data_IF_161731807167
#
_entry.id   IF_161731807167
#
_cell.length_a   1.000
_cell.length_b   1.000
_cell.length_c   1.000
_cell.angle_alpha   90.00
_cell.angle_beta   90.00
_cell.angle_gamma   90.00
#
_symmetry.space_group_name_H-M   'P 1'
#
loop_
_entity.id
_entity.type
_entity.pdbx_description
1 polymer ?
#
# COMPACT_ATOMS: atom_id res chain seq x y z
N UNK A 1 -7.47 -11.68 -2.12
CA UNK A 1 -6.91 -13.27 -2.94
C UNK A 1 -7.87 -14.53 -2.14
N UNK A 2 -7.57 -15.24 -3.00
CA UNK A 2 -8.14 -16.43 -2.56
C UNK A 2 -7.28 -17.84 -2.48
N UNK A 3 -7.03 -18.23 -1.44
CA UNK A 3 -6.01 -19.39 -1.13
C UNK A 3 -6.60 -20.69 -0.67
N UNK A 4 -6.10 -22.04 -1.02
CA UNK A 4 -6.73 -23.00 -0.43
C UNK A 4 -5.96 -23.98 0.74
N UNK A 5 -6.67 -24.14 2.01
CA UNK A 5 -5.61 -24.56 3.04
C UNK A 5 -6.13 -26.08 3.31
N UNK A 6 -5.13 -27.03 3.23
CA UNK A 6 -5.09 -28.36 3.71
C UNK A 6 -5.75 -29.64 2.72
N UNK A 7 -6.09 -30.38 2.88
CA UNK A 7 -6.51 -31.30 2.19
C UNK A 7 -7.24 -32.98 2.60
N UNK A 8 -8.84 -32.26 2.11
CA UNK A 8 -8.92 -31.01 0.68
C UNK A 8 -8.91 -30.26 0.62
N UNK A 9 -8.86 -29.55 -0.83
CA UNK A 9 -8.71 -27.95 -0.34
C UNK A 9 -9.39 -27.07 0.58
N UNK A 10 -9.59 -26.58 1.23
CA UNK A 10 -10.60 -25.38 1.58
C UNK A 10 -10.37 -24.31 1.58
N UNK A 11 -10.53 -23.63 0.71
CA UNK A 11 -11.29 -22.18 0.10
C UNK A 11 -11.06 -21.03 1.41
N UNK A 12 -10.57 -20.06 0.66
CA UNK A 12 -10.32 -19.23 1.94
C UNK A 12 -10.02 -17.77 1.37
N UNK A 13 -11.07 -16.33 1.49
CA UNK A 13 -10.48 -15.35 1.21
C UNK A 13 -9.69 -14.33 2.16
N UNK A 14 -8.74 -13.54 2.05
CA UNK A 14 -7.23 -13.16 2.57
C UNK A 14 -6.94 -12.12 2.26
N UNK A 15 -6.63 -11.61 2.89
CA UNK A 15 -6.15 -10.06 2.53
C UNK A 15 -4.70 -10.09 2.41
N UNK A 16 -3.75 -9.75 1.57
CA UNK A 16 -2.23 -9.70 1.24
C UNK A 16 -1.39 -8.69 2.34
N UNK A 17 -1.31 -8.28 3.21
CA UNK A 17 -1.18 -7.47 4.38
C UNK A 17 0.50 -7.52 4.16
N UNK A 18 1.06 -6.55 4.41
CA UNK A 18 2.40 -6.52 4.42
C UNK A 18 2.81 -5.51 5.31
N UNK A 19 2.21 -5.11 6.27
CA UNK A 19 1.99 -4.58 7.49
C UNK A 19 1.96 -5.31 8.61
N UNK A 20 2.06 -6.61 8.32
CA UNK A 20 2.05 -7.37 9.58
C UNK A 20 2.89 -8.62 9.12
N UNK A 21 3.24 -9.48 10.19
CA UNK A 21 4.43 -10.88 9.91
C UNK A 21 3.37 -12.23 9.94
N UNK A 22 1.68 -12.02 10.61
CA UNK A 22 1.08 -12.82 10.45
C UNK A 22 0.17 -13.55 9.39
N UNK A 23 0.49 -14.97 8.94
CA UNK A 23 -0.89 -15.61 8.14
C UNK A 23 -1.72 -16.06 9.35
N UNK A 24 -2.95 -15.49 9.54
CA UNK A 24 -3.82 -16.35 9.97
C UNK A 24 -5.41 -16.19 9.30
N UNK A 25 -6.10 -17.66 10.34
CA UNK A 25 -7.25 -17.54 9.29
C UNK A 25 -7.81 -18.29 10.72
N UNK A 26 -9.38 -17.74 10.99
CA UNK A 26 -10.41 -18.71 11.89
C UNK A 26 -10.23 -19.88 11.78
N UNK A 27 -10.20 -21.09 12.24
CA UNK A 27 -9.94 -22.00 12.97
C UNK A 27 -10.97 -23.07 14.01
N UNK A 28 -11.23 -23.90 13.60
CA UNK A 28 -11.62 -24.97 15.10
C UNK A 28 -10.65 -25.69 15.67
N UNK A 29 -11.19 -25.61 17.04
CA UNK A 29 -12.15 -25.47 17.99
C UNK A 29 -11.58 -23.82 18.18
N UNK A 30 -12.82 -22.70 17.86
CA UNK A 30 -12.63 -21.54 18.28
C UNK A 30 -13.70 -20.93 19.69
N UNK A 31 -12.89 -20.65 20.38
CA UNK A 31 -13.63 -20.01 22.18
C UNK A 31 -14.08 -18.89 22.40
N UNK A 32 -13.54 -17.54 20.97
CA UNK A 32 -13.49 -16.07 21.08
C UNK A 32 -13.72 -16.10 19.35
N UNK A 33 -14.78 -16.42 18.40
CA UNK A 33 -14.93 -16.07 16.74
C UNK A 33 -15.39 -15.04 17.05
N UNK A 34 -14.59 -14.20 15.98
CA UNK A 34 -15.78 -12.99 14.70
C UNK A 34 -16.69 -13.98 14.24
N UNK A 35 -17.96 -13.53 13.78
CA UNK A 35 -18.98 -13.88 13.08
C UNK A 35 -18.70 -13.80 11.57
N UNK A 36 -18.67 -14.74 11.08
CA UNK A 36 -17.97 -14.41 9.13
C UNK A 36 -19.30 -15.71 8.72
N UNK A 37 -19.75 -15.11 7.35
CA UNK A 37 -20.63 -16.12 6.61
C UNK A 37 -19.67 -16.88 5.78
N UNK A 38 -18.74 -16.89 6.01
CA UNK A 38 -17.72 -18.32 5.46
C UNK A 38 -17.24 -19.27 6.30
N UNK A 39 -16.69 -20.84 5.78
CA UNK A 39 -16.87 -21.63 6.58
C UNK A 39 -15.39 -21.46 7.65
N UNK A 40 -15.24 -22.06 8.27
CA UNK A 40 -13.95 -21.93 9.31
C UNK A 40 -13.60 -22.61 9.47
N UNK A 41 -12.24 -22.79 8.66
CA UNK A 41 -11.01 -23.93 8.75
C UNK A 41 -11.40 -25.08 10.03
N UNK A 42 -11.38 -26.13 9.41
CA UNK A 42 -11.36 -27.50 10.46
C UNK A 42 -9.79 -28.04 10.31
N UNK A 43 -8.49 -28.18 10.96
CA UNK A 43 -7.04 -28.32 11.17
C UNK A 43 -7.94 -30.39 11.36
N UNK A 44 -8.75 -30.36 12.26
CA UNK A 44 -8.63 -32.05 11.88
C UNK A 44 -9.16 -32.51 10.76
N UNK A 45 -10.56 -31.75 9.92
CA UNK A 45 -10.28 -32.19 8.71
C UNK A 45 -9.53 -32.13 7.29
N UNK A 46 -8.37 -31.84 7.55
CA UNK A 46 -7.32 -31.88 6.62
C UNK A 46 -6.05 -33.00 7.12
N UNK A 47 -5.73 -33.62 6.03
CA UNK A 47 -4.70 -34.80 6.30
C UNK A 47 -3.19 -34.12 6.14
N UNK A 48 -3.33 -32.85 5.41
CA UNK A 48 -2.18 -32.02 5.31
C UNK A 48 -1.76 -30.81 6.34
N UNK A 49 -2.97 -31.10 7.52
CA UNK A 49 -2.33 -30.07 8.53
C UNK A 49 -1.24 -30.16 9.27
N UNK A 50 -0.22 -29.45 9.66
CA UNK A 50 0.68 -29.97 11.00
C UNK A 50 1.32 -28.18 11.14
N UNK A 51 1.67 -28.51 12.25
CA UNK A 51 3.09 -27.23 12.78
C UNK A 51 4.26 -27.14 11.75
N UNK A 52 4.46 -26.23 11.17
CA UNK A 52 5.53 -25.66 10.31
C UNK A 52 6.22 -24.84 11.17
N UNK A 53 8.00 -24.78 10.97
CA UNK A 53 8.85 -23.85 11.25
C UNK A 53 9.12 -23.09 9.95
N UNK A 54 9.33 -21.57 10.17
CA UNK A 54 9.73 -20.46 8.45
C UNK A 54 10.72 -20.85 8.28
N UNK A 55 10.62 -20.71 6.80
CA UNK A 55 11.66 -19.98 5.48
C UNK A 55 11.08 -20.72 4.42
N UNK A 56 11.03 -19.35 3.73
CA UNK A 56 11.29 -19.33 1.88
C UNK A 56 11.54 -18.65 1.63
N UNK A 57 11.89 -18.16 0.39
CA UNK A 57 12.33 -16.89 -0.28
C UNK A 57 11.50 -16.31 -1.62
N UNK A 58 11.33 -14.83 -2.34
CA UNK A 58 10.68 -14.46 -3.13
C UNK A 58 11.48 -13.57 -4.08
N UNK A 59 11.61 -13.80 -5.05
CA UNK A 59 12.66 -12.06 -6.05
C UNK A 59 11.52 -11.95 -7.43
N UNK A 60 11.98 -10.52 -7.77
CA UNK A 60 11.63 -9.87 -8.60
C UNK A 60 12.44 -8.99 -9.86
N UNK A 61 12.48 -9.40 -11.12
CA UNK A 61 13.47 -9.02 -11.45
C UNK A 61 12.59 -8.74 -13.58
N UNK A 62 13.82 -7.47 -14.44
CA UNK A 62 13.70 -6.98 -15.43
C UNK A 62 13.29 -5.80 -16.19
N UNK A 63 13.48 -5.39 -17.17
CA UNK A 63 13.75 -3.71 -18.06
C UNK A 63 12.31 -2.84 -16.71
N UNK A 64 12.92 -1.71 -16.41
CA UNK A 64 12.00 -0.84 -15.60
C UNK A 64 11.41 -1.09 -14.50
N UNK A 65 12.34 -1.68 -13.91
CA UNK A 65 12.37 -1.74 -12.58
C UNK A 65 13.08 -1.06 -11.17
N UNK A 66 12.32 0.18 -10.92
CA UNK A 66 12.89 0.67 -9.87
C UNK A 66 13.00 0.03 -8.46
N UNK A 67 14.56 0.17 -8.03
CA UNK A 67 14.88 -0.81 -6.94
C UNK A 67 15.17 -0.42 -5.61
N UNK A 68 15.02 -0.02 -4.20
CA UNK A 68 15.19 0.83 -2.94
C UNK A 68 15.37 -0.46 -1.86
N UNK A 69 16.40 0.21 -0.94
CA UNK A 69 16.82 -0.80 0.21
C UNK A 69 15.36 -0.57 1.03
N UNK A 70 15.47 -2.08 1.47
CA UNK A 70 14.53 -2.31 2.80
C UNK A 70 15.50 -1.76 3.65
N UNK A 71 15.24 -1.30 5.35
CA UNK A 71 15.50 -0.61 5.90
C UNK A 71 15.46 -1.51 7.23
N UNK A 72 16.21 -2.08 7.72
CA UNK A 72 16.11 -2.81 8.92
C UNK A 72 15.64 -2.31 10.43
N UNK A 73 14.41 -2.24 10.66
CA UNK A 73 14.43 -1.76 11.86
C UNK A 73 13.97 -1.94 13.48
N UNK A 74 15.23 -2.79 14.26
CA UNK A 74 15.41 -3.68 15.23
C UNK A 74 14.44 -3.20 16.57
N UNK A 75 13.92 -2.19 16.62
CA UNK A 75 12.58 -1.75 17.03
C UNK A 75 11.47 -2.14 16.54
N UNK A 76 11.32 -2.33 15.64
CA UNK A 76 9.97 -2.34 14.50
C UNK A 76 9.92 -3.64 13.57
N UNK A 77 10.70 -5.17 14.22
CA UNK A 77 10.75 -5.90 13.16
C UNK A 77 10.00 -6.81 11.97
N UNK A 78 8.66 -6.00 12.21
CA UNK A 78 7.51 -6.82 11.77
C UNK A 78 7.34 -6.08 10.08
N UNK A 79 7.49 -4.96 10.15
CA UNK A 79 7.86 -3.94 9.00
C UNK A 79 8.81 -4.05 8.20
N UNK A 80 8.17 -3.62 6.57
CA UNK A 80 8.82 -3.32 5.65
C UNK A 80 8.96 -1.92 5.53
N UNK A 81 10.19 -1.48 5.90
CA UNK A 81 10.39 0.15 6.31
C UNK A 81 11.48 0.44 5.17
N UNK A 82 11.33 1.63 4.23
CA UNK A 82 12.14 2.65 3.03
C UNK A 82 12.21 3.58 3.57
N UNK A 83 13.09 4.39 2.71
CA UNK A 83 13.58 6.04 3.11
C UNK A 83 12.78 6.64 1.74
N UNK A 84 11.61 7.26 1.85
CA UNK A 84 11.36 8.54 1.17
C UNK A 84 11.81 9.78 1.51
N UNK A 85 12.58 10.37 0.40
CA UNK A 85 13.29 11.61 0.64
C UNK A 85 12.50 12.54 0.12
N UNK A 86 11.35 12.22 -0.97
CA UNK A 86 10.63 13.33 -1.53
C UNK A 86 9.56 13.45 -2.42
N UNK A 87 8.09 13.86 -2.25
CA UNK A 87 7.56 13.74 -3.74
C UNK A 87 7.48 15.17 -4.35
N UNK A 88 7.67 14.53 -5.69
CA UNK A 88 7.76 15.74 -6.42
C UNK A 88 5.90 15.67 -7.38
N UNK A 89 5.24 16.98 -7.46
CA UNK A 89 3.49 17.22 -8.14
C UNK A 89 4.94 17.93 -9.08
N UNK A 90 4.00 17.57 -10.39
CA UNK A 90 4.79 18.42 -11.16
C UNK A 90 6.57 18.32 -11.35
N UNK A 91 7.10 20.08 -11.15
CA UNK A 91 8.15 20.69 -11.01
C UNK A 91 8.35 20.42 -10.01
N UNK A 92 7.56 20.49 -8.70
CA UNK A 92 7.86 21.17 -7.74
C UNK A 92 8.25 19.80 -6.38
N UNK A 93 9.33 19.59 -6.01
CA UNK A 93 9.82 19.04 -5.44
C UNK A 93 9.34 19.07 -3.98
N UNK A 94 8.92 18.52 -2.99
CA UNK A 94 8.86 18.53 -1.54
C UNK A 94 9.58 17.36 -0.71
N UNK A 95 10.23 17.81 -0.33
CA UNK A 95 10.96 16.79 1.00
C UNK A 95 10.32 16.31 1.63
N UNK A 96 10.80 14.80 2.19
CA UNK A 96 9.81 14.19 3.32
C UNK A 96 10.98 13.86 4.41
N UNK A 97 10.49 14.24 5.40
CA UNK A 97 10.96 14.59 6.63
C UNK A 97 10.74 13.00 7.68
N UNK A 98 9.58 12.14 7.26
CA UNK A 98 9.51 11.41 7.95
C UNK A 98 8.46 11.34 9.33
N UNK A 99 7.88 10.94 9.89
CA UNK A 99 7.31 10.65 10.77
C UNK A 99 8.44 9.46 12.16
N UNK A 100 7.76 9.75 13.71
CA UNK A 100 8.37 9.26 14.87
C UNK A 100 8.76 7.24 13.93
N UNK A 101 8.22 6.88 13.52
CA UNK A 101 8.94 5.73 12.94
C UNK A 101 10.33 5.52 12.04
N UNK A 102 11.21 5.44 13.00
CA UNK A 102 12.38 4.99 12.76
C UNK A 102 13.78 5.56 13.18
N UNK A 103 12.93 6.77 14.38
CA UNK A 103 14.19 7.12 14.69
C UNK A 103 15.41 6.91 15.14
N UNK A 104 15.52 5.69 15.14
CA UNK A 104 16.86 4.82 15.00
C UNK A 104 17.25 4.19 14.18
N UNK A 105 16.70 4.21 13.10
CA UNK A 105 17.01 3.93 11.74
C UNK A 105 17.06 4.89 10.58
N UNK A 106 17.72 4.76 9.48
CA UNK A 106 17.46 5.52 8.21
C UNK A 106 16.20 5.77 7.40
N UNK A 107 15.25 4.96 8.19
CA UNK A 107 14.09 4.67 7.38
C UNK A 107 12.71 5.41 8.02
N UNK A 108 11.64 5.62 7.48
CA UNK A 108 10.70 6.74 7.60
C UNK A 108 9.61 6.71 6.97
N UNK A 109 9.19 5.85 6.18
CA UNK A 109 7.69 4.96 5.74
C UNK A 109 7.62 3.52 5.52
N UNK A 110 6.77 2.86 6.16
CA UNK A 110 6.34 1.78 5.92
C UNK A 110 5.66 1.40 4.86
N UNK A 111 5.76 0.27 4.14
CA UNK A 111 5.08 -0.01 2.55
C UNK A 111 4.51 -1.15 2.89
N UNK A 112 2.69 -0.66 3.02
CA UNK A 112 1.80 -1.71 3.44
C UNK A 112 0.51 -1.89 2.82
N UNK A 113 0.25 -3.03 1.74
CA UNK A 113 -0.71 -3.26 1.87
C UNK A 113 -2.20 -3.20 1.61
N UNK A 114 -1.65 -3.85 2.89
CA UNK A 114 -3.11 -3.64 4.17
C UNK A 114 -4.23 -2.42 4.83
N UNK A 115 -2.80 -1.34 4.50
CA UNK A 115 -3.75 -0.01 4.71
C UNK A 115 -4.05 0.99 3.61
N UNK A 116 -5.33 0.85 2.84
CA UNK A 116 -5.47 1.59 2.42
C UNK A 116 -5.38 3.02 1.46
N UNK A 117 -4.56 3.85 2.37
CA UNK A 117 -4.45 5.48 1.66
C UNK A 117 -2.96 5.71 2.28
N UNK A 118 -2.18 6.46 1.50
CA UNK A 118 -0.85 6.40 2.16
C UNK A 118 -0.85 7.75 3.14
N UNK A 119 -0.31 7.27 4.36
CA UNK A 119 -0.49 8.54 5.25
C UNK A 119 0.80 8.88 5.85
N UNK A 120 0.88 10.21 5.45
CA UNK A 120 2.20 11.13 5.44
C UNK A 120 2.07 12.17 6.63
N UNK A 121 3.00 12.58 7.16
CA UNK A 121 2.72 13.62 8.10
C UNK A 121 1.82 14.71 8.04
N UNK A 122 0.95 15.87 8.38
CA UNK A 122 -0.16 17.04 8.56
C UNK A 122 0.88 17.44 7.53
N UNK A 123 2.01 18.19 8.23
CA UNK A 123 2.45 19.42 7.38
C UNK A 123 3.01 19.27 5.94
N UNK A 124 3.39 18.06 5.70
CA UNK A 124 3.86 17.22 4.65
C UNK A 124 2.65 17.28 3.74
N UNK A 125 1.36 16.88 4.33
CA UNK A 125 0.20 16.74 3.51
C UNK A 125 -0.17 17.86 3.22
N UNK A 126 0.04 18.57 3.69
CA UNK A 126 -0.51 20.43 3.62
C UNK A 126 0.15 20.59 2.26
N UNK A 127 1.57 20.50 2.30
CA UNK A 127 2.10 21.00 1.17
C UNK A 127 1.91 20.07 -0.24
N UNK A 128 1.96 18.95 0.32
CA UNK A 128 1.38 17.97 -0.80
C UNK A 128 0.15 18.58 -1.60
N UNK A 129 -0.76 18.23 -0.22
CA UNK A 129 -2.06 18.34 -1.14
C UNK A 129 -2.28 20.30 -2.00
N UNK A 130 -1.46 21.32 -1.44
CA UNK A 130 -1.76 22.26 -2.21
C UNK A 130 -1.00 22.20 -3.36
N UNK A 131 0.07 21.69 -3.35
CA UNK A 131 0.73 22.19 -5.09
C UNK A 131 0.10 20.79 -5.68
N UNK A 132 -0.87 19.82 -5.56
CA UNK A 132 -1.73 19.10 -6.13
C UNK A 132 -2.70 19.90 -6.54
N UNK A 133 -3.35 20.57 -5.96
CA UNK A 133 -4.41 21.57 -6.38
C UNK A 133 -4.28 22.37 -7.17
N UNK A 134 -2.94 23.20 -6.85
CA UNK A 134 -2.79 24.06 -8.01
C UNK A 134 -2.45 23.79 -9.43
N UNK A 135 -2.19 22.45 -9.60
CA UNK A 135 -2.22 21.96 -10.77
C UNK A 135 -3.05 20.43 -11.40
N UNK A 136 -4.13 20.65 -10.59
CA UNK A 136 -5.50 20.30 -11.16
C UNK A 136 -6.28 20.88 -12.26
N UNK A 137 -6.83 20.60 -13.24
CA UNK A 137 -7.58 21.15 -14.31
C UNK A 137 -8.58 20.45 -14.58
N UNK A 138 -9.60 20.62 -15.47
CA UNK A 138 -10.72 20.33 -16.07
C UNK A 138 -11.70 19.23 -15.11
N UNK A 139 -12.09 19.65 -14.50
CA UNK A 139 -12.61 19.35 -13.42
C UNK A 139 -13.05 20.15 -12.54
N UNK A 140 -14.16 19.94 -11.57
CA UNK A 140 -14.32 21.12 -10.56
C UNK A 140 -14.32 19.92 -9.19
N UNK A 141 -14.30 21.19 -8.19
CA UNK A 141 -13.64 20.69 -6.87
C UNK A 141 -14.90 20.27 -6.34
N UNK A 142 -15.18 19.13 -5.51
CA UNK A 142 -16.25 18.97 -4.69
C UNK A 142 -16.34 18.33 -3.55
N UNK A 143 -16.91 17.68 -2.95
CA UNK A 143 -16.49 17.03 -1.45
C UNK A 143 -17.07 15.84 -1.66
N UNK A 144 -15.87 15.16 -0.48
CA UNK A 144 -16.65 13.15 -0.43
C UNK A 144 -17.75 13.05 -0.14
N UNK A 145 -18.63 12.93 -0.43
CA UNK A 145 -20.23 12.08 -0.73
C UNK A 145 -20.50 11.39 0.29
N UNK A 146 -19.27 10.60 1.52
CA UNK A 146 -19.29 9.19 1.76
C UNK A 146 -19.11 9.78 3.25
N UNK A 147 -18.15 10.71 3.18
CA UNK A 147 -17.81 11.33 4.79
C UNK A 147 -17.08 10.67 5.67
N UNK A 148 -16.87 9.09 5.61
CA UNK A 148 -16.49 8.03 6.08
C UNK A 148 -15.04 8.41 6.81
N UNK A 149 -14.48 8.80 5.50
CA UNK A 149 -12.88 9.11 6.07
C UNK A 149 -12.50 10.83 5.72
N UNK A 150 -13.41 11.70 5.81
CA UNK A 150 -13.22 12.90 5.32
C UNK A 150 -12.34 13.70 4.27
N UNK A 151 -12.32 12.74 3.67
CA UNK A 151 -10.94 12.59 2.26
C UNK A 151 -10.83 14.37 1.49
N UNK A 152 -9.69 14.66 1.81
CA UNK A 152 -9.54 15.72 1.09
C UNK A 152 -9.19 16.08 -0.26
N UNK A 153 -9.56 17.14 -0.93
CA UNK A 153 -9.00 17.66 -2.49
C UNK A 153 -10.03 16.73 -3.23
N UNK A 154 -11.00 16.25 -3.17
CA UNK A 154 -12.15 15.57 -4.03
C UNK A 154 -12.56 16.37 -5.57
N UNK A 155 -12.53 15.99 -6.90
CA UNK A 155 -12.86 16.37 -8.06
C UNK A 155 -13.77 15.21 -8.75
N UNK A 156 -14.79 15.85 -9.65
CA UNK A 156 -15.42 15.25 -10.17
C UNK A 156 -14.70 14.32 -11.18
N UNK A 157 -15.51 12.89 -11.13
CA UNK A 157 -14.80 12.37 -11.79
C UNK A 157 -14.58 11.98 -13.08
N UNK A 158 -14.07 11.74 -13.96
CA UNK A 158 -14.38 11.26 -15.33
C UNK A 158 -13.20 11.95 -16.39
N UNK A 159 -13.14 11.96 -17.64
CA UNK A 159 -11.99 11.35 -19.04
C UNK A 159 -11.51 13.35 -19.02
N UNK A 160 -12.34 14.21 -18.27
CA UNK A 160 -11.84 15.89 -18.58
C UNK A 160 -10.55 15.84 -17.32
N UNK A 161 -10.99 15.21 -15.99
CA UNK A 161 -10.16 15.52 -15.04
C UNK A 161 -8.81 14.76 -15.04
N UNK A 162 -7.73 16.12 -15.37
CA UNK A 162 -6.26 16.11 -15.13
C UNK A 162 -5.54 16.50 -14.03
N UNK A 163 -4.67 15.54 -14.14
CA UNK A 163 -4.08 15.37 -12.42
C UNK A 163 -2.84 15.54 -13.19
N UNK A 164 -1.83 16.22 -12.00
CA UNK A 164 -0.22 16.54 -12.20
C UNK A 164 0.41 14.89 -12.42
N UNK A 165 1.58 15.00 -13.12
CA UNK A 165 2.34 14.13 -12.56
C UNK A 165 2.81 13.77 -11.29
N UNK A 166 2.83 12.74 -10.36
CA UNK A 166 3.63 12.25 -9.28
C UNK A 166 4.58 11.77 -9.31
N UNK A 167 5.37 12.35 -8.14
CA UNK A 167 6.78 11.02 -8.65
C UNK A 167 7.36 10.89 -6.86
N UNK A 168 7.28 9.72 -6.34
CA UNK A 168 7.65 9.13 -4.62
C UNK A 168 8.86 9.00 -5.27
N UNK A 169 10.34 9.85 -4.74
CA UNK A 169 11.68 9.20 -4.66
C UNK A 169 12.11 8.72 -3.18
N UNK A 170 12.31 7.59 -3.96
CA UNK A 170 12.77 6.61 -2.77
C UNK A 170 14.25 6.93 -2.62
N UNK A 171 14.93 6.36 -1.71
CA UNK A 171 16.48 6.29 -1.92
C UNK A 171 16.74 5.25 -3.03
N UNK A 172 17.40 5.86 -3.49
CA UNK A 172 17.75 5.10 -5.47
C UNK A 172 16.76 4.33 -6.00
N UNK A 173 15.73 4.95 -5.61
CA UNK A 173 14.33 4.46 -7.08
C UNK A 173 13.49 6.10 -6.82
N UNK A 174 13.21 6.21 -8.46
CA UNK A 174 12.07 7.06 -8.45
C UNK A 174 10.76 6.36 -9.08
N UNK A 175 9.72 6.50 -8.18
CA UNK A 175 8.46 6.06 -8.90
C UNK A 175 7.10 7.04 -8.98
N UNK A 176 6.98 6.99 -10.45
CA UNK A 176 6.14 7.88 -11.07
C UNK A 176 4.72 7.11 -10.93
N UNK A 177 4.09 8.21 -10.05
CA UNK A 177 2.65 7.65 -10.08
C UNK A 177 1.57 8.14 -11.39
N UNK A 178 0.58 7.01 -11.48
CA UNK A 178 -0.88 7.83 -12.04
C UNK A 178 -1.73 8.14 -11.32
N UNK A 179 -3.05 8.78 -11.71
CA UNK A 179 -4.17 8.91 -11.20
C UNK A 179 -5.08 8.54 -10.59
N UNK A 180 -4.62 6.63 -11.08
CA UNK A 180 -4.77 5.62 -9.87
C UNK A 180 -4.11 5.39 -9.11
N UNK A 181 -3.06 5.99 -9.03
CA UNK A 181 -2.23 5.67 -7.47
C UNK A 181 -2.43 6.86 -6.21
N UNK A 182 -2.74 7.91 -7.16
CA UNK A 182 -2.68 9.06 -6.19
C UNK A 182 -4.36 9.58 -5.89
N UNK A 183 -5.49 9.11 -6.35
CA UNK A 183 -6.73 9.67 -6.45
C UNK A 183 -7.63 8.02 -6.06
N UNK A 184 -8.74 7.92 -5.23
CA UNK A 184 -9.50 6.89 -5.01
C UNK A 184 -10.94 7.47 -5.42
N UNK A 185 -11.58 6.48 -6.14
CA UNK A 185 -12.89 7.02 -6.56
C UNK A 185 -13.65 6.33 -5.72
N UNK A 186 -14.62 7.45 -4.70
CA UNK A 186 -15.55 7.16 -3.58
C UNK A 186 -16.72 7.26 -3.82
N UNK A 187 -17.08 7.41 -5.54
CA UNK A 187 -18.26 6.99 -5.86
C UNK A 187 -18.35 6.58 -7.57
N UNK A 188 -19.23 6.68 -8.37
CA UNK A 188 -18.96 7.06 -9.22
C UNK A 188 -18.83 8.15 -9.93
N UNK A 189 -18.88 9.23 -9.13
CA UNK A 189 -18.41 10.71 -10.18
C UNK A 189 -17.98 11.16 -9.27
N UNK A 190 -17.17 10.77 -8.30
CA UNK A 190 -16.18 11.58 -6.92
C UNK A 190 -15.17 10.72 -7.32
N UNK A 191 -14.00 11.15 -7.20
CA UNK A 191 -12.48 10.99 -6.92
C UNK A 191 -11.80 11.89 -5.88
N UNK A 192 -11.29 11.24 -4.89
CA UNK A 192 -10.88 12.47 -3.91
C UNK A 192 -9.43 11.77 -3.87
N UNK A 193 -8.03 12.78 -3.11
CA UNK A 193 -6.80 12.18 -3.22
C UNK A 193 -6.58 11.22 -1.75
N UNK A 194 -5.68 10.30 -2.00
CA UNK A 194 -5.90 8.91 -1.51
C UNK A 194 -4.77 9.16 -0.24
N UNK A 195 -4.58 10.40 0.11
CA UNK A 195 -3.02 10.64 1.52
C UNK A 195 -3.84 11.17 1.99
N UNK A 196 -3.32 10.97 3.27
CA UNK A 196 -4.12 11.56 4.74
C UNK A 196 -2.91 11.93 6.10
N UNK A 197 -3.38 12.63 6.32
CA UNK A 197 -2.20 13.67 7.59
C UNK A 197 -2.45 12.75 8.72
N UNK A 198 -1.23 12.27 9.26
CA UNK A 198 -1.16 11.32 10.01
C UNK A 198 0.28 11.64 11.14
N UNK A 199 0.38 12.30 11.85
CA UNK A 199 1.50 12.42 12.70
C UNK A 199 2.05 11.70 13.57
N UNK A 200 1.49 10.26 13.51
CA UNK A 200 2.22 8.81 14.14
C UNK A 200 2.96 8.08 13.65
N UNK A 201 2.34 7.63 12.29
CA UNK A 201 2.84 6.91 11.59
C UNK A 201 2.89 7.08 9.93
N UNK A 202 4.29 6.81 8.92
CA UNK A 202 3.79 7.09 7.71
C UNK A 202 3.71 5.77 7.28
N UNK A 203 2.83 5.74 6.28
CA UNK A 203 2.49 4.34 5.35
C UNK A 203 2.42 4.61 4.50
N UNK A 204 2.96 4.00 3.14
CA UNK A 204 2.96 3.79 1.91
C UNK A 204 1.57 2.64 1.09
N UNK A 205 0.74 3.28 1.04
CA UNK A 205 -0.74 2.58 1.31
C UNK A 205 -0.61 1.67 0.03
N UNK A 206 -1.91 0.84 -0.06
CA UNK A 206 -2.15 -0.03 -1.39
C UNK A 206 -2.74 0.83 -2.42
N UNK A 207 -3.21 1.84 -2.54
CA UNK A 207 -3.64 3.10 -3.57
C UNK A 207 -2.45 3.12 -4.22
N UNK A 208 -1.33 3.68 -3.59
CA UNK A 208 -0.02 4.18 -4.17
C UNK A 208 0.67 2.66 -4.94
N UNK A 209 0.53 1.58 -4.43
CA UNK A 209 1.19 0.77 -5.15
C UNK A 209 -0.01 -0.46 -6.06
N UNK A 210 -1.09 0.33 -6.49
CA UNK A 210 -1.85 -0.14 -7.40
C UNK A 210 -1.16 0.05 -9.31
N UNK A 211 -1.68 -1.43 -10.22
CA UNK A 211 -0.62 -1.34 -11.40
C UNK A 211 1.00 -1.48 -11.10
N UNK A 212 1.54 -1.67 -10.17
CA UNK A 212 2.68 -1.85 -9.86
C UNK A 212 2.99 -3.68 -9.50
N UNK A 213 3.90 -4.19 -9.58
CA UNK A 213 4.54 -5.59 -9.60
C UNK A 213 5.35 -4.52 -8.77
N UNK A 214 4.86 -5.11 -7.35
CA UNK A 214 6.27 -5.20 -5.67
C UNK A 214 6.68 -6.37 -5.64
N UNK A 215 7.97 -6.46 -5.44
CA UNK A 215 8.72 -7.44 -5.05
C UNK A 215 9.87 -7.35 -3.86
N UNK A 216 9.20 -7.84 -2.61
CA UNK A 216 9.93 -7.35 -1.28
C UNK A 216 11.52 -8.76 -1.47
N UNK A 217 12.43 -8.53 -1.59
CA UNK A 217 13.44 -9.50 -1.76
C UNK A 217 14.36 -9.37 -0.04
N UNK A 218 13.84 -10.45 0.37
CA UNK A 218 14.28 -10.09 1.61
C UNK A 218 15.92 -10.97 2.31
N UNK A 219 16.07 -11.59 1.12
CA UNK A 219 17.73 -11.83 1.04
C UNK A 219 18.11 -11.02 0.36
N UNK A 220 18.35 -9.74 -0.02
CA UNK A 220 18.71 -8.65 -0.67
C UNK A 220 18.40 -7.52 -0.28
N UNK A 221 17.60 -7.65 1.10
CA UNK A 221 16.99 -6.00 1.69
C UNK A 221 16.75 -4.96 0.84
N UNK A 222 15.35 -5.86 0.20
CA UNK A 222 15.57 -4.61 -1.16
C UNK A 222 14.38 -4.56 -1.59
N UNK A 223 13.19 -3.42 -1.98
CA UNK A 223 11.96 -3.07 -2.07
C UNK A 223 11.94 -2.91 -3.81
N UNK A 224 11.20 -3.53 -4.54
CA UNK A 224 11.32 -3.11 -6.19
C UNK A 224 9.74 -3.29 -6.92
N UNK A 225 9.76 -1.55 -7.61
CA UNK A 225 8.82 -1.16 -8.12
C UNK A 225 8.92 -1.70 -9.61
N UNK A 226 7.83 -2.13 -10.26
CA UNK A 226 7.74 -2.51 -11.40
C UNK A 226 6.42 -1.73 -11.92
N UNK A 227 6.47 -0.91 -13.33
CA UNK A 227 4.73 -0.51 -13.86
C UNK A 227 4.65 -1.82 -14.44
N UNK A 228 3.00 -1.97 -14.51
CA UNK A 228 2.62 -3.10 -14.62
C UNK A 228 1.18 -2.90 -14.96
N UNK A 229 0.50 -3.51 -16.49
CA UNK A 229 -1.07 -2.97 -16.16
C UNK A 229 -1.42 -4.39 -16.18
N UNK A 230 -1.98 -4.39 -14.78
CA UNK A 230 -3.15 -5.43 -13.81
C UNK A 230 -4.26 -5.40 -14.81
N UNK A 231 -4.65 -5.15 -15.52
CA UNK A 231 -5.83 -5.50 -16.05
C UNK A 231 -5.53 -6.90 -17.29
N UNK A 232 -3.99 -6.89 -17.71
CA UNK A 232 -3.55 -7.79 -18.48
C UNK A 232 -3.85 -9.18 -17.60
N UNK A 233 -4.49 -10.55 -17.51
CA UNK A 233 -4.12 -11.42 -17.42
C UNK A 233 -2.67 -12.11 -17.79
N UNK A 234 -1.95 -12.06 -16.65
CA UNK A 234 -0.83 -12.82 -16.77
C UNK A 234 -1.15 -14.20 -16.74
N UNK A 235 -1.16 -15.53 -17.72
CA UNK A 235 -1.23 -16.50 -17.71
C UNK A 235 -0.17 -17.56 -17.48
#
# INVERSE_FOLDING_TARGET
MNISLGTPPFPIVAIADTGSDLIWTQCKPCTNCYKQNAAVFSPNSSSTYKTVPCQQSAVVSGNGVATTPLIPDPSQPTFYVVQLEAVSVGSKKIPFHGSTVGETSSGNIIVDSGTTLTLVPTDFFTQLSSAVESQVTGSNKTTDPQGFNNLSLCYESGPKLKVPSITAHFKGADVALTMENVFIKVSDTVACLAFYGNDDVSIYGNVAQQNFRVGYDLQKHTLSFKPTDCTQKFF
#
